data_IF_614075916787
#
_entry.id   IF_614075916787
#
_cell.length_a   1.000
_cell.length_b   1.000
_cell.length_c   1.000
_cell.angle_alpha   90.00
_cell.angle_beta   90.00
_cell.angle_gamma   90.00
#
_symmetry.space_group_name_H-M   'P 1'
#
loop_
_entity.id
_entity.type
_entity.pdbx_description
1 polymer ?
#
# COMPACT_ATOMS: atom_id res chain seq x y z
N UNK A 1 4.02 -9.49 3.76
CA UNK A 1 4.39 -9.72 2.39
C UNK A 1 3.45 -10.60 1.53
N UNK A 2 3.16 -10.46 0.61
CA UNK A 2 2.24 -11.33 -0.45
C UNK A 2 2.77 -12.39 -0.76
N UNK A 3 2.17 -13.83 -0.40
CA UNK A 3 2.88 -15.05 -0.65
C UNK A 3 2.57 -15.61 -1.61
N UNK A 4 2.09 -14.95 -2.68
CA UNK A 4 1.98 -15.48 -3.92
C UNK A 4 0.58 -14.94 -4.34
N UNK A 5 0.22 -14.75 -5.67
CA UNK A 5 -1.12 -14.61 -6.34
C UNK A 5 -1.49 -15.89 -7.13
N UNK A 6 -2.96 -16.27 -7.25
CA UNK A 6 -3.81 -17.80 -7.57
C UNK A 6 -3.97 -17.09 -8.66
N UNK A 7 -4.14 -17.79 -10.00
CA UNK A 7 -4.55 -17.47 -11.29
C UNK A 7 -5.47 -18.39 -11.58
N UNK A 8 -6.65 -18.20 -11.95
CA UNK A 8 -8.27 -18.85 -12.38
C UNK A 8 -8.53 -18.76 -11.38
N UNK A 9 -8.75 -18.15 -10.14
CA UNK A 9 -8.90 -18.11 -8.86
C UNK A 9 -10.45 -19.02 -8.82
N UNK A 10 -11.20 -19.90 -8.27
CA UNK A 10 -12.19 -20.55 -7.74
C UNK A 10 -12.72 -21.50 -9.80
N UNK A 11 -12.04 -22.04 -10.25
CA UNK A 11 -11.94 -22.60 -11.56
C UNK A 11 -11.35 -23.47 -11.44
N UNK A 12 -11.57 -24.96 -12.48
CA UNK A 12 -10.80 -25.66 -12.57
C UNK A 12 -9.30 -25.58 -12.74
N UNK A 13 -8.50 -24.28 -13.82
CA UNK A 13 -7.67 -24.02 -13.89
C UNK A 13 -7.12 -23.41 -13.03
N UNK A 14 -7.20 -23.00 -11.88
CA UNK A 14 -6.27 -22.68 -10.47
C UNK A 14 -5.45 -23.07 -10.09
N UNK A 15 -4.08 -22.11 -10.93
CA UNK A 15 -2.99 -22.79 -9.93
C UNK A 15 -2.38 -21.63 -8.92
N UNK A 16 -1.10 -21.79 -8.54
CA UNK A 16 -0.12 -20.72 -8.24
C UNK A 16 0.47 -20.37 -8.69
N UNK A 17 0.45 -18.95 -8.60
CA UNK A 17 1.77 -18.36 -10.12
C UNK A 17 3.32 -18.86 -9.68
N UNK A 18 3.96 -18.85 -10.93
CA UNK A 18 5.39 -18.66 -10.17
C UNK A 18 6.25 -17.46 -9.97
N UNK A 19 7.32 -18.02 -9.32
CA UNK A 19 7.82 -17.07 -8.90
C UNK A 19 8.35 -15.99 -10.46
N UNK A 20 8.81 -15.92 -11.14
CA UNK A 20 8.37 -15.34 -12.39
C UNK A 20 7.42 -14.46 -12.54
N UNK A 21 6.20 -15.43 -12.77
CA UNK A 21 5.02 -14.17 -12.71
C UNK A 21 4.53 -13.24 -11.34
N UNK A 22 4.93 -13.85 -10.07
CA UNK A 22 4.69 -13.16 -9.56
C UNK A 22 5.54 -11.72 -9.57
N UNK A 23 6.89 -11.93 -9.51
CA UNK A 23 7.66 -11.15 -9.51
C UNK A 23 7.36 -10.05 -10.59
N UNK A 24 6.87 -10.25 -11.94
CA UNK A 24 5.55 -10.06 -13.17
C UNK A 24 4.52 -9.08 -12.69
N UNK A 25 3.92 -9.83 -11.69
CA UNK A 25 2.45 -9.02 -11.07
C UNK A 25 3.21 -7.87 -10.88
N UNK A 26 4.03 -8.55 -9.22
CA UNK A 26 4.41 -7.36 -8.46
C UNK A 26 4.87 -5.70 -9.10
N UNK A 27 5.52 -5.86 -10.45
CA UNK A 27 6.61 -4.87 -11.11
C UNK A 27 5.40 -4.04 -11.62
N UNK A 28 4.33 -4.84 -12.70
CA UNK A 28 3.02 -4.50 -13.02
C UNK A 28 2.39 -3.38 -12.33
N UNK A 29 1.92 -3.87 -10.99
CA UNK A 29 1.44 -3.14 -9.83
C UNK A 29 2.11 -1.78 -9.87
N UNK A 30 3.46 -1.92 -9.38
CA UNK A 30 3.78 -0.82 -8.68
C UNK A 30 4.31 0.41 -9.88
N UNK A 31 4.48 -0.56 -11.06
CA UNK A 31 4.65 0.24 -12.32
C UNK A 31 3.43 1.39 -12.50
N UNK A 32 2.27 0.72 -12.36
CA UNK A 32 0.86 1.66 -11.93
C UNK A 32 0.57 2.87 -11.33
N UNK A 33 1.45 2.34 -9.61
CA UNK A 33 1.44 3.21 -8.92
C UNK A 33 2.34 4.56 -9.16
N UNK A 34 3.80 4.42 -9.90
CA UNK A 34 4.69 5.06 -10.31
C UNK A 34 4.69 5.99 -11.49
N UNK A 35 3.62 5.30 -12.30
CA UNK A 35 4.51 5.86 -14.11
C UNK A 35 3.25 7.61 -14.06
N UNK A 36 3.96 8.05 -14.82
CA UNK A 36 3.36 9.33 -15.09
C UNK A 36 3.95 10.21 -14.15
N UNK A 37 5.16 10.19 -13.79
CA UNK A 37 5.85 11.06 -12.81
C UNK A 37 4.45 10.94 -11.42
N UNK A 38 4.17 9.46 -11.09
CA UNK A 38 3.75 9.64 -9.49
C UNK A 38 2.31 10.44 -9.15
N UNK A 39 1.66 10.75 -10.40
CA UNK A 39 0.46 11.33 -10.81
C UNK A 39 -0.55 11.09 -9.52
N UNK A 40 -0.79 9.99 -9.57
CA UNK A 40 -1.62 9.46 -8.93
C UNK A 40 -1.66 9.21 -7.31
N UNK A 41 -0.30 9.95 -6.90
CA UNK A 41 0.46 9.78 -5.29
C UNK A 41 0.05 11.10 -4.74
N UNK A 42 -0.94 10.82 -3.60
CA UNK A 42 -0.88 12.05 -2.36
C UNK A 42 0.22 12.47 -1.51
N UNK A 43 0.77 13.23 -1.31
CA UNK A 43 1.97 13.95 -0.42
C UNK A 43 1.57 14.39 0.39
N UNK A 44 1.42 14.19 1.90
CA UNK A 44 0.80 14.72 2.96
C UNK A 44 2.13 15.04 3.50
N UNK A 45 2.35 16.42 3.96
CA UNK A 45 3.67 17.27 4.84
C UNK A 45 2.68 17.79 5.84
N UNK A 46 2.97 17.01 7.15
CA UNK A 46 2.05 17.07 8.58
C UNK A 46 2.55 18.36 9.68
N UNK A 47 1.88 18.95 9.81
CA UNK A 47 0.95 19.90 10.54
C UNK A 47 0.61 19.68 11.88
N UNK A 48 1.56 20.01 13.10
CA UNK A 48 0.31 20.07 14.28
C UNK A 48 -1.10 20.25 14.22
N UNK A 49 -1.78 19.90 14.57
CA UNK A 49 -3.39 19.47 14.30
C UNK A 49 -4.10 19.10 13.62
N UNK A 50 -3.09 18.70 12.12
CA UNK A 50 -4.11 18.15 11.03
C UNK A 50 -4.17 16.75 11.78
N UNK A 51 -5.62 16.34 10.91
CA UNK A 51 -5.96 14.92 11.16
C UNK A 51 -5.86 14.07 9.64
N UNK A 52 -5.88 12.80 8.80
CA UNK A 52 -6.15 12.33 7.71
C UNK A 52 -7.25 11.27 8.39
N UNK A 53 -7.97 11.05 7.40
CA UNK A 53 -9.12 9.79 7.45
C UNK A 53 -8.56 9.05 6.02
N UNK A 54 -7.95 8.00 5.92
CA UNK A 54 -8.24 7.48 4.74
C UNK A 54 -9.10 5.97 4.66
N UNK A 55 -9.81 5.34 3.52
CA UNK A 55 -10.00 4.54 3.05
C UNK A 55 -9.33 3.25 2.69
N UNK A 56 -9.13 2.95 3.75
CA UNK A 56 -8.14 1.24 3.80
C UNK A 56 -8.59 0.15 2.80
N UNK A 57 -9.75 0.01 1.66
CA UNK A 57 -10.17 -0.36 1.21
C UNK A 57 -10.12 0.32 -0.36
N UNK A 58 -10.00 1.37 -0.62
CA UNK A 58 -9.32 2.20 -1.58
C UNK A 58 -8.17 2.53 -1.61
N UNK A 59 -7.32 2.58 -0.92
CA UNK A 59 -6.34 3.54 -1.01
C UNK A 59 -4.75 2.45 -0.25
N UNK A 60 -3.60 2.81 -0.80
CA UNK A 60 -2.29 2.18 -0.09
C UNK A 60 -1.82 3.48 0.54
N UNK A 61 -1.30 3.21 1.10
CA UNK A 61 -0.37 4.43 2.36
C UNK A 61 1.06 3.54 2.56
N UNK A 62 1.92 5.05 2.66
CA UNK A 62 3.31 4.43 3.06
C UNK A 62 4.02 5.70 3.64
N UNK A 63 5.16 5.20 4.40
CA UNK A 63 5.57 6.48 5.43
C UNK A 63 6.66 6.44 4.13
N UNK A 64 7.24 8.38 4.55
CA UNK A 64 8.39 8.33 3.81
C UNK A 64 10.09 7.46 4.17
N UNK A 65 10.96 7.35 3.17
CA UNK A 65 12.18 6.85 3.78
C UNK A 65 12.70 6.92 4.72
N UNK A 66 12.68 8.91 4.68
CA UNK A 66 13.40 9.51 5.95
C UNK A 66 12.85 9.36 7.25
N UNK A 67 11.59 8.86 7.57
CA UNK A 67 10.77 8.11 8.63
C UNK A 67 11.59 6.91 9.15
N UNK A 68 12.41 6.40 8.53
CA UNK A 68 13.54 5.27 8.84
C UNK A 68 14.64 5.54 9.25
N UNK A 69 15.18 6.89 9.44
CA UNK A 69 16.32 7.91 9.51
C UNK A 69 16.08 7.63 11.31
N UNK A 70 17.88 7.54 11.68
CA UNK A 70 18.18 8.00 13.41
C UNK A 70 17.67 9.12 13.32
N UNK A 71 16.59 8.60 14.76
CA UNK A 71 16.03 9.96 15.61
C UNK A 71 17.23 11.17 15.62
N UNK A 72 18.23 11.02 15.76
CA UNK A 72 19.36 12.24 15.73
C UNK A 72 19.00 13.15 14.10
N UNK A 73 18.84 12.88 13.31
CA UNK A 73 18.65 13.03 12.37
C UNK A 73 17.59 13.97 11.98
N UNK A 74 16.53 13.32 11.92
CA UNK A 74 14.87 13.63 12.02
C UNK A 74 14.06 13.57 12.99
N UNK A 75 14.92 13.72 14.26
CA UNK A 75 13.63 14.56 15.63
C UNK A 75 12.70 12.58 16.18
N UNK A 76 11.69 13.10 16.45
CA UNK A 76 10.74 12.48 17.10
C UNK A 76 9.42 12.65 16.43
N UNK A 77 8.63 11.60 16.40
CA UNK A 77 7.31 12.12 15.23
C UNK A 77 6.35 10.94 15.84
N UNK A 78 5.12 11.58 16.60
CA UNK A 78 4.07 10.53 17.49
C UNK A 78 2.62 11.60 16.47
N UNK A 79 2.13 10.08 16.17
CA UNK A 79 0.66 10.39 15.71
C UNK A 79 -0.16 9.07 16.50
N UNK A 80 -1.58 9.54 16.96
CA UNK A 80 -2.04 8.65 17.24
C UNK A 80 -3.51 8.13 15.77
N UNK A 81 -3.73 6.78 16.16
CA UNK A 81 -4.25 6.02 14.72
C UNK A 81 -5.75 5.23 15.43
N UNK A 82 -6.78 5.94 14.69
CA UNK A 82 -7.91 4.90 15.18
C UNK A 82 -8.29 4.39 14.17
N UNK A 83 -8.78 3.20 14.09
CA UNK A 83 -9.56 1.83 12.98
C UNK A 83 -10.32 1.62 13.33
N UNK A 84 -11.21 1.79 12.06
CA UNK A 84 -12.67 1.54 12.12
C UNK A 84 -12.78 0.07 11.57
N UNK A 85 -13.32 -1.07 12.37
CA UNK A 85 -13.35 -2.62 11.66
C UNK A 85 -14.16 -2.66 10.36
N UNK A 86 -13.93 -3.06 9.38
CA UNK A 86 -14.65 -3.20 8.00
C UNK A 86 -15.87 -4.53 8.23
N UNK A 87 -16.53 -4.21 7.91
CA UNK A 87 -18.36 -5.14 7.63
C UNK A 87 -17.94 -5.72 6.58
N UNK A 88 -17.38 -5.46 5.29
CA UNK A 88 -17.70 -6.31 4.19
C UNK A 88 -15.92 -6.24 3.35
N UNK A 89 -15.55 -7.04 2.69
CA UNK A 89 -14.56 -7.56 1.83
C UNK A 89 -14.97 -6.80 0.46
N UNK A 90 -14.48 -6.46 -0.12
CA UNK A 90 -13.83 -5.42 -1.42
C UNK A 90 -14.60 -7.06 -2.43
N UNK A 91 -16.13 -6.31 -3.30
CA UNK A 91 -16.86 -7.40 -4.28
C UNK A 91 -16.52 -6.42 -5.61
N UNK A 92 -15.81 -7.16 -6.54
CA UNK A 92 -16.24 -6.36 -8.00
C UNK A 92 -17.80 -6.31 -8.54
#
# INVERSE_FOLDING_TARGET
>A
MTSGFIWDYKTPQQRMATPEEMDKVLADIHHEFVKDNKKIQYVHNWEPGEFIISDNLAVGHEATEETQLPRSQVGLRVLHRVTIAGTKPPHK
#
